data_IF_638104441444
#
_entry.id   IF_638104441444
#
_cell.length_a   1.000
_cell.length_b   1.000
_cell.length_c   1.000
_cell.angle_alpha   90.00
_cell.angle_beta   90.00
_cell.angle_gamma   90.00
#
_symmetry.space_group_name_H-M   'P 1'
#
loop_
_entity.id
_entity.type
_entity.pdbx_description
1 polymer ?
#
# COMPACT_ATOMS: atom_id res chain seq x y z
N UNK A 1 -9.93 15.34 -20.11
CA UNK A 1 -10.89 14.46 -19.85
C UNK A 1 -11.91 15.33 -18.91
N UNK A 2 -13.01 14.76 -18.78
CA UNK A 2 -14.08 15.34 -17.76
C UNK A 2 -14.39 13.69 -16.45
N UNK A 3 -13.60 13.96 -15.93
CA UNK A 3 -14.73 12.59 -14.88
C UNK A 3 -15.37 12.82 -13.67
N UNK A 4 -15.61 11.42 -13.90
CA UNK A 4 -16.87 11.85 -12.84
C UNK A 4 -16.65 12.21 -11.76
N UNK A 5 -17.54 12.68 -10.29
CA UNK A 5 -17.31 12.99 -9.00
C UNK A 5 -17.14 11.27 -8.27
N UNK A 6 -17.40 10.31 -8.54
CA UNK A 6 -17.07 8.83 -7.74
C UNK A 6 -16.29 8.65 -8.01
N UNK A 7 -14.94 9.12 -9.20
CA UNK A 7 -13.96 8.83 -9.52
C UNK A 7 -12.87 10.04 -9.07
N UNK A 8 -13.54 11.15 -9.20
CA UNK A 8 -12.36 12.33 -8.40
C UNK A 8 -12.13 11.90 -6.96
N UNK A 9 -13.26 11.24 -6.02
CA UNK A 9 -13.64 10.97 -4.70
C UNK A 9 -12.27 9.62 -4.46
N UNK A 10 -12.38 8.47 -5.23
CA UNK A 10 -11.31 7.89 -4.92
C UNK A 10 -10.34 7.98 -5.71
N UNK A 11 -9.53 8.87 -6.35
CA UNK A 11 -8.58 9.41 -6.80
C UNK A 11 -7.81 10.19 -5.71
N UNK A 12 -8.74 10.84 -4.64
CA UNK A 12 -8.06 11.61 -3.99
C UNK A 12 -8.10 10.78 -2.33
N UNK A 13 -9.20 9.85 -2.21
CA UNK A 13 -8.63 8.75 -1.16
C UNK A 13 -7.22 7.92 -1.72
N UNK A 14 -7.05 7.59 -2.64
CA UNK A 14 -5.68 7.12 -3.68
C UNK A 14 -4.81 7.64 -2.82
N UNK A 15 -4.57 9.34 -3.63
CA UNK A 15 -3.29 9.84 -3.00
C UNK A 15 -3.64 10.25 -2.02
N UNK A 16 -4.48 10.45 -1.00
CA UNK A 16 -4.04 10.15 0.78
C UNK A 16 -3.60 8.90 1.34
N UNK A 17 -3.74 7.93 0.36
CA UNK A 17 -3.28 6.66 0.88
C UNK A 17 -1.62 6.60 0.41
N UNK A 18 -0.99 7.36 -0.28
CA UNK A 18 0.35 7.36 -1.30
C UNK A 18 1.16 8.42 -0.25
N UNK A 19 0.45 9.34 -0.20
CA UNK A 19 0.94 10.57 0.60
C UNK A 19 1.30 9.97 2.52
N UNK A 20 0.18 9.30 2.69
CA UNK A 20 0.27 9.69 4.46
C UNK A 20 0.79 7.86 5.05
N UNK A 21 0.89 7.13 4.01
CA UNK A 21 1.16 5.38 3.95
C UNK A 21 2.21 5.04 3.26
N UNK A 22 1.77 4.61 1.51
CA UNK A 22 2.71 4.38 0.97
C UNK A 22 4.26 5.10 0.79
N UNK A 23 4.33 6.16 0.89
CA UNK A 23 5.61 6.67 0.76
C UNK A 23 6.15 7.12 2.35
N UNK A 24 5.47 6.98 3.39
CA UNK A 24 6.67 6.69 4.69
C UNK A 24 6.61 5.23 4.89
N UNK A 25 5.90 3.91 4.46
CA UNK A 25 6.53 2.59 4.34
C UNK A 25 7.46 2.77 3.07
N UNK A 26 7.33 3.39 2.31
CA UNK A 26 9.14 3.19 1.66
C UNK A 26 9.82 4.19 1.97
N UNK A 27 10.08 4.85 2.88
CA UNK A 27 11.13 5.85 3.26
C UNK A 27 11.54 4.83 4.77
N UNK A 28 10.94 3.85 5.54
CA UNK A 28 11.11 2.85 6.58
C UNK A 28 11.75 2.08 5.96
N UNK A 29 11.29 1.06 4.73
CA UNK A 29 11.74 0.28 4.19
C UNK A 29 13.70 0.81 3.95
N UNK A 30 13.60 1.92 2.98
CA UNK A 30 14.68 2.63 2.66
C UNK A 30 15.98 2.63 4.06
N UNK A 31 15.21 3.05 5.13
CA UNK A 31 15.72 3.43 6.22
C UNK A 31 16.84 1.88 7.14
N UNK A 32 15.56 1.26 7.07
CA UNK A 32 15.47 -0.26 7.65
C UNK A 32 17.02 -0.99 6.85
N UNK A 33 17.10 -0.89 4.88
CA UNK A 33 17.99 -1.27 3.84
C UNK A 33 19.63 -0.60 4.32
N UNK A 34 19.01 0.32 5.02
CA UNK A 34 20.53 1.25 5.62
C UNK A 34 20.98 1.20 6.73
N UNK A 35 20.40 0.33 7.66
CA UNK A 35 20.76 0.94 9.63
C UNK A 35 20.90 -1.04 9.99
N UNK A 36 19.84 -1.92 8.70
CA UNK A 36 19.90 -3.02 9.16
C UNK A 36 20.14 -3.54 10.82
N UNK A 37 19.07 -3.19 11.35
CA UNK A 37 18.79 -3.15 12.95
C UNK A 37 17.70 -3.75 12.91
N UNK A 38 17.76 -4.84 13.82
CA UNK A 38 16.41 -5.24 14.53
C UNK A 38 15.47 -4.05 14.36
N UNK A 39 15.65 -3.21 15.31
CA UNK A 39 14.52 -1.78 15.66
C UNK A 39 13.90 -1.06 14.26
N UNK A 40 15.04 -1.18 13.15
CA UNK A 40 14.69 -0.41 11.73
C UNK A 40 14.16 -1.79 11.23
N UNK A 41 14.13 -2.89 11.07
CA UNK A 41 12.90 -3.58 10.82
C UNK A 41 12.13 -4.14 11.19
N UNK A 42 11.55 -3.71 12.24
CA UNK A 42 10.31 -3.41 13.24
C UNK A 42 9.69 -2.20 12.83
N UNK A 43 10.60 -1.17 12.83
CA UNK A 43 9.73 -0.14 12.13
C UNK A 43 9.27 -0.20 10.63
N UNK A 44 9.98 -1.01 9.76
CA UNK A 44 9.52 -1.02 8.40
C UNK A 44 7.87 -1.93 8.46
N UNK A 45 8.24 -3.21 9.40
CA UNK A 45 7.57 -4.49 9.04
C UNK A 45 5.89 -3.44 9.80
N UNK A 46 5.76 -2.41 11.02
CA UNK A 46 4.84 -1.83 11.25
C UNK A 46 4.58 -0.95 10.35
N UNK A 47 5.29 0.35 9.76
CA UNK A 47 4.84 0.71 8.24
C UNK A 47 4.06 -0.01 7.13
N UNK A 48 4.58 -1.37 6.79
CA UNK A 48 4.44 -2.17 6.20
C UNK A 48 2.38 -2.65 6.83
N UNK A 49 2.11 -2.79 7.51
CA UNK A 49 0.95 -3.38 8.64
C UNK A 49 -0.02 -2.56 8.18
N UNK A 50 0.34 -0.89 8.19
CA UNK A 50 -0.36 -0.02 8.31
C UNK A 50 -0.62 0.53 6.89
N UNK A 51 0.29 0.30 6.26
CA UNK A 51 0.02 0.68 4.69
C UNK A 51 -1.03 -0.79 4.11
N UNK A 52 -1.18 -2.02 4.30
CA UNK A 52 -1.74 -2.94 4.34
C UNK A 52 -3.14 -2.92 5.01
N UNK A 53 -3.31 -2.18 5.71
CA UNK A 53 -4.85 -1.89 6.41
C UNK A 53 -5.63 -0.96 5.66
N UNK A 54 -5.07 0.32 5.52
CA UNK A 54 -5.49 1.47 4.66
C UNK A 54 -5.41 1.03 3.21
N UNK A 55 -4.77 0.10 2.46
CA UNK A 55 -4.98 -0.34 1.55
C UNK A 55 -6.31 -1.14 1.18
N UNK A 56 -6.36 -2.02 2.06
CA UNK A 56 -7.59 -2.87 2.23
C UNK A 56 -9.00 -2.11 2.52
N UNK A 57 -8.76 -0.99 3.21
CA UNK A 57 -10.23 -0.37 3.34
C UNK A 57 -10.01 0.47 2.20
N UNK A 58 -9.29 0.96 1.65
CA UNK A 58 -9.48 1.82 0.21
C UNK A 58 -10.70 0.58 -0.86
N UNK A 59 -9.86 -0.33 -0.50
CA UNK A 59 -10.57 -1.72 -1.95
C UNK A 59 -12.27 -1.72 -1.23
N UNK A 60 -12.41 -1.69 -0.06
CA UNK A 60 -13.77 -1.74 0.62
C UNK A 60 -14.29 -0.40 0.06
N UNK A 61 -14.06 0.73 0.04
CA UNK A 61 -14.50 2.00 -0.35
C UNK A 61 -14.58 1.76 -1.81
N UNK A 62 -13.75 1.52 -2.68
CA UNK A 62 -14.11 1.37 -4.11
C UNK A 62 -15.23 0.72 -4.50
N UNK A 63 -15.18 -0.71 -3.84
CA UNK A 63 -16.25 -1.49 -3.94
C UNK A 63 -17.44 -0.98 -3.64
N UNK A 64 -17.75 -0.60 -2.63
CA UNK A 64 -19.19 0.42 -2.06
C UNK A 64 -19.31 1.55 -3.12
N UNK A 65 -18.45 1.98 -3.32
CA UNK A 65 -18.72 3.62 -4.19
C UNK A 65 -19.14 3.16 -5.87
N UNK A 66 -18.47 1.53 -6.48
CA UNK A 66 -19.11 0.89 -7.64
C UNK A 66 -20.30 0.29 -7.56
N UNK A 67 -20.54 -0.31 -6.41
CA UNK A 67 -22.22 -0.74 -6.15
C UNK A 67 -23.20 0.06 -5.77
N UNK A 68 -22.95 1.41 -5.23
CA UNK A 68 -24.20 2.59 -5.01
C UNK A 68 -24.92 2.51 -6.46
N UNK A 69 -26.12 2.85 -6.68
CA UNK A 69 -27.38 2.89 -7.31
C UNK A 69 -27.42 3.46 -8.32
N UNK A 70 -26.71 4.93 -7.97
CA UNK A 70 -26.38 6.17 -8.64
C UNK A 70 -25.01 6.24 -8.67
N UNK A 71 -23.91 5.64 -8.34
CA UNK A 71 -22.42 5.96 -8.70
C UNK A 71 -22.30 6.30 -10.17
N UNK A 72 -21.60 7.51 -10.58
CA UNK A 72 -21.03 8.27 -11.17
C UNK A 72 -19.89 7.66 -12.44
N UNK A 73 -19.59 6.54 -11.36
CA UNK A 73 -17.54 5.88 -11.80
C UNK A 73 -18.62 5.15 -13.39
N UNK A 74 -17.70 5.20 -14.86
CA UNK A 74 -17.95 4.98 -15.50
C UNK A 74 -16.66 3.25 -15.33
N UNK A 75 -17.16 2.51 -16.09
CA UNK A 75 -16.06 1.18 -16.17
C UNK A 75 -14.72 1.43 -16.47
N UNK A 76 -14.09 2.71 -17.39
CA UNK A 76 -13.12 2.74 -17.99
C UNK A 76 -12.69 3.41 -16.67
N UNK A 77 -13.24 4.42 -15.69
CA UNK A 77 -12.94 5.02 -14.17
C UNK A 77 -12.44 3.85 -13.47
N UNK A 78 -13.32 2.76 -13.75
CA UNK A 78 -13.45 1.80 -12.42
C UNK A 78 -12.06 0.76 -12.31
N UNK A 79 -11.73 0.60 -14.13
CA UNK A 79 -10.51 0.08 -14.09
C UNK A 79 -9.38 0.79 -14.29
N UNK A 80 -9.11 2.03 -14.14
CA UNK A 80 -8.18 2.85 -13.91
C UNK A 80 -7.91 2.77 -12.10
N UNK A 81 -8.77 2.84 -11.39
CA UNK A 81 -8.65 2.81 -9.81
C UNK A 81 -8.25 1.51 -9.67
N UNK A 82 -8.84 0.06 -10.23
CA UNK A 82 -8.31 -0.95 -9.92
C UNK A 82 -6.81 -1.50 -10.44
N UNK A 83 -6.63 -0.66 -11.46
CA UNK A 83 -5.18 -0.75 -12.13
C UNK A 83 -4.67 -0.31 -10.40
N UNK A 84 -4.73 0.69 -10.03
CA UNK A 84 -4.13 1.65 -9.45
C UNK A 84 -3.87 1.01 -7.86
N UNK A 85 -4.80 0.15 -7.68
CA UNK A 85 -4.81 0.03 -6.19
C UNK A 85 -4.20 -1.77 -6.26
N UNK A 86 -4.16 -2.30 -7.65
CA UNK A 86 -3.31 -3.37 -7.86
C UNK A 86 -1.86 -3.30 -8.16
N UNK A 87 -1.27 -2.39 -8.10
CA UNK A 87 0.21 -1.36 -8.60
C UNK A 87 0.66 -1.36 -6.57
N UNK A 88 -0.26 -0.33 -6.28
CA UNK A 88 0.25 -0.19 -4.76
C UNK A 88 0.01 -1.39 -3.81
N UNK A 89 -0.99 -2.63 -4.13
CA UNK A 89 -0.63 -4.06 -3.59
C UNK A 89 0.98 -4.75 -4.20
N UNK A 90 1.15 -4.64 -5.09
CA UNK A 90 2.56 -5.28 -5.88
C UNK A 90 3.58 -4.61 -5.27
N UNK A 91 3.55 -3.80 -5.39
CA UNK A 91 4.70 -2.70 -4.08
C UNK A 91 4.80 -3.00 -2.83
N UNK A 92 3.73 -3.03 -2.02
CA UNK A 92 3.57 -3.34 -0.72
C UNK A 92 3.85 -5.27 -0.57
N UNK A 93 3.94 -6.38 -1.38
CA UNK A 93 4.11 -7.22 -1.27
C UNK A 93 5.51 -7.33 -1.25
N UNK A 94 6.40 -6.49 -2.74
CA UNK A 94 7.42 -6.54 -2.96
C UNK A 94 8.09 -6.16 -1.57
N UNK A 95 8.04 -4.82 -0.72
CA UNK A 95 8.31 -4.78 0.16
C UNK A 95 8.94 -5.46 1.61
N UNK A 96 7.29 -6.43 1.64
CA UNK A 96 7.16 -7.32 2.59
C UNK A 96 8.30 -8.37 2.32
N UNK A 97 8.10 -8.65 1.15
CA UNK A 97 9.47 -9.36 0.67
C UNK A 97 10.96 -9.50 1.03
N UNK A 98 11.46 -8.30 0.81
CA UNK A 98 12.96 -7.36 1.46
C UNK A 98 12.92 -7.53 2.90
N UNK A 99 11.72 -7.39 3.56
CA UNK A 99 11.82 -7.21 5.06
C UNK A 99 12.04 -8.40 5.89
N UNK A 100 11.25 -9.47 4.68
CA UNK A 100 11.13 -10.71 5.20
C UNK A 100 12.92 -11.60 4.79
N UNK A 101 13.59 -10.78 3.53
CA UNK A 101 14.49 -10.98 3.63
C UNK A 101 16.00 -10.96 4.67
N UNK A 102 15.59 -9.30 5.21
CA UNK A 102 16.14 -8.58 6.14
C UNK A 102 15.96 -9.34 7.42
N UNK A 103 14.86 -10.14 7.64
CA UNK A 103 14.49 -10.58 9.23
C UNK A 103 15.63 -12.24 9.34
N UNK A 104 15.61 -12.57 7.72
CA UNK A 104 16.64 -13.71 7.94
C UNK A 104 17.97 -13.80 7.82
N UNK A 105 18.51 -12.76 7.35
CA UNK A 105 19.79 -12.23 7.52
C UNK A 105 20.25 -11.72 9.05
N UNK A 106 19.11 -10.76 9.68
CA UNK A 106 19.56 -10.74 11.22
C UNK A 106 19.00 -11.82 12.31
N UNK A 107 19.00 -12.96 11.60
CA UNK A 107 18.66 -14.36 12.53
C UNK A 107 20.26 -14.61 12.84
N UNK A 108 19.79 -14.66 14.32
CA UNK A 108 21.14 -15.60 14.48
C UNK A 108 21.44 -16.90 14.53
N UNK A 109 23.33 -16.58 13.65
CA UNK A 109 23.08 -17.97 13.10
C UNK A 109 22.75 -19.69 13.85
N UNK A 110 22.32 -20.33 13.47
CA UNK A 110 21.83 -21.39 14.51
C UNK A 110 22.56 -22.87 14.23
N UNK A 111 23.14 -22.71 13.01
CA UNK A 111 24.60 -24.02 12.90
C UNK A 111 25.42 -24.11 13.89
N UNK A 112 25.14 -24.35 14.75
CA UNK A 112 26.64 -25.06 15.98
C UNK A 112 25.56 -26.49 16.34
#
# INVERSE_FOLDING_TARGET
>A
MTTSTSYNTLQSVLQTYHDNYAIPMLASCTEMQRDRTPESLLAAINAQDLAQAMLSHIGDVASRIAATEHSSLTQDEADIISEEISDALLLLLQCIEETGEMALELAPNTNY
#
